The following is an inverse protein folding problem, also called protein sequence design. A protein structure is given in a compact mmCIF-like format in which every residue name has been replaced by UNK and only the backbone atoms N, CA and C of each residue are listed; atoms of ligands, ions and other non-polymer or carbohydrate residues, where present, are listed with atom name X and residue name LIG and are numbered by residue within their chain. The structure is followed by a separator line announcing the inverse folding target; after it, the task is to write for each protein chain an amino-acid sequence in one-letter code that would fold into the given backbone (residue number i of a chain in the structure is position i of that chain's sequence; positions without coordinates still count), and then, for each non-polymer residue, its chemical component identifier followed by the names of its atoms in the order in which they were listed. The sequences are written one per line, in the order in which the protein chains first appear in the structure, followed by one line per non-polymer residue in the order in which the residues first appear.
data_IF_919962367813
#
_entry.id   IF_919962367813
#
_cell.length_a   1.000
_cell.length_b   1.000
_cell.length_c   1.000
_cell.angle_alpha   90.00
_cell.angle_beta   90.00
_cell.angle_gamma   90.00
#
_symmetry.space_group_name_H-M   'P 1'
#
loop_
_entity.id
_entity.type
_entity.pdbx_description
1 polymer ?
#
# COMPACT_ATOMS: atom_id res chain seq x y z
N UNK A 1 53.27 4.28 -42.45
CA UNK A 1 51.65 5.31 -42.66
C UNK A 1 50.56 4.80 -41.52
N UNK A 2 50.21 5.02 -40.41
CA UNK A 2 49.54 4.89 -39.40
C UNK A 2 48.39 5.50 -39.54
N UNK A 3 46.86 5.19 -40.09
CA UNK A 3 45.73 5.93 -40.01
C UNK A 3 45.75 5.15 -38.32
N UNK A 4 45.39 6.48 -37.58
CA UNK A 4 44.64 6.30 -36.65
C UNK A 4 43.28 6.72 -36.81
N UNK A 5 42.16 5.44 -35.85
CA UNK A 5 40.97 5.30 -36.48
C UNK A 5 40.39 6.34 -34.93
N UNK A 6 39.76 7.49 -35.49
CA UNK A 6 39.49 7.73 -33.75
C UNK A 6 38.04 7.28 -33.70
N UNK A 7 37.60 6.79 -32.78
CA UNK A 7 36.44 5.80 -32.66
C UNK A 7 35.50 7.12 -31.27
N UNK A 8 34.74 7.99 -31.78
CA UNK A 8 33.79 9.17 -30.94
C UNK A 8 33.02 7.88 -30.27
N UNK A 9 32.84 7.65 -29.02
CA UNK A 9 32.42 7.50 -28.07
C UNK A 9 31.24 8.42 -27.69
N UNK A 10 29.57 8.35 -28.52
CA UNK A 10 28.90 9.14 -27.79
C UNK A 10 28.11 8.58 -26.86
N UNK A 11 28.58 9.25 -25.94
CA UNK A 11 28.18 9.00 -24.48
C UNK A 11 26.29 9.25 -24.17
N UNK A 12 25.95 8.61 -25.05
CA UNK A 12 24.32 9.51 -24.73
C UNK A 12 24.16 9.19 -22.89
N UNK A 13 23.71 11.11 -22.98
CA UNK A 13 23.41 11.46 -21.34
C UNK A 13 22.14 10.31 -21.02
N UNK A 14 22.13 9.68 -20.00
CA UNK A 14 20.78 9.16 -20.04
C UNK A 14 19.72 10.38 -19.09
N UNK A 15 18.71 10.87 -19.91
CA UNK A 15 18.11 11.71 -18.92
C UNK A 15 17.49 10.95 -17.95
N UNK A 16 18.05 11.57 -16.36
CA UNK A 16 17.45 11.04 -15.03
C UNK A 16 16.73 11.38 -15.34
N UNK A 17 15.55 10.21 -15.18
CA UNK A 17 14.22 10.43 -14.45
C UNK A 17 14.30 10.70 -13.16
N UNK A 18 13.60 12.19 -12.69
CA UNK A 18 13.20 12.54 -11.30
C UNK A 18 12.14 11.67 -10.82
N UNK A 19 12.26 11.08 -9.60
CA UNK A 19 11.31 10.54 -9.56
C UNK A 19 10.69 11.59 -7.91
N UNK A 20 9.68 11.66 -8.03
CA UNK A 20 8.77 12.15 -6.25
C UNK A 20 8.35 11.30 -6.16
N UNK A 21 8.02 11.05 -4.57
CA UNK A 21 7.63 9.70 -4.03
C UNK A 21 7.51 9.97 -2.72
N UNK A 22 6.24 9.11 -2.25
CA UNK A 22 5.83 9.05 -0.88
C UNK A 22 6.41 7.69 0.05
N UNK A 23 6.61 7.69 1.19
CA UNK A 23 7.01 6.56 1.64
C UNK A 23 5.98 6.36 3.00
N UNK A 24 5.17 5.05 3.10
CA UNK A 24 4.65 4.83 4.03
C UNK A 24 5.13 3.77 5.08
N UNK A 25 5.63 4.08 6.14
CA UNK A 25 6.11 2.92 7.04
C UNK A 25 5.25 1.98 7.43
N UNK A 26 5.85 0.96 7.93
CA UNK A 26 5.08 -0.24 8.68
C UNK A 26 4.56 0.35 10.02
N UNK A 27 5.12 1.08 10.81
CA UNK A 27 5.08 1.83 12.22
C UNK A 27 3.81 2.47 11.87
N UNK A 28 3.54 3.18 11.06
CA UNK A 28 2.99 4.35 11.07
C UNK A 28 1.35 3.48 10.90
N UNK A 29 1.50 2.44 10.23
CA UNK A 29 0.25 1.60 9.77
C UNK A 29 -0.14 0.38 11.22
N UNK A 30 1.01 -0.13 11.87
CA UNK A 30 0.67 -0.69 12.82
C UNK A 30 0.56 0.49 13.83
N UNK A 31 1.02 1.40 14.40
CA UNK A 31 -0.08 2.39 15.29
C UNK A 31 -1.45 2.70 14.57
N UNK A 32 -1.74 3.01 13.49
CA UNK A 32 -2.95 3.13 12.87
C UNK A 32 -3.68 2.05 13.11
N UNK A 33 -3.46 0.60 13.28
CA UNK A 33 -4.19 -0.71 13.67
C UNK A 33 -4.08 -0.69 15.19
N UNK A 34 -3.51 -0.20 15.97
CA UNK A 34 -3.17 -0.63 17.17
C UNK A 34 -4.43 0.95 18.13
N UNK A 35 -4.15 1.61 17.28
CA UNK A 35 -5.21 2.70 17.53
C UNK A 35 -6.78 1.96 17.41
N UNK A 36 -6.80 1.50 15.99
CA UNK A 36 -8.39 0.77 16.13
C UNK A 36 -8.75 -0.18 16.78
N UNK A 37 -7.80 -1.28 17.08
CA UNK A 37 -7.71 -1.78 17.97
C UNK A 37 -8.42 -3.41 17.49
N UNK A 38 -8.63 -3.99 18.75
CA UNK A 38 -9.36 -5.39 18.81
C UNK A 38 -10.73 -5.21 18.69
N UNK A 39 -11.72 -5.79 17.48
CA UNK A 39 -13.12 -5.89 17.48
C UNK A 39 -13.62 -7.24 18.11
N UNK A 40 -14.94 -7.07 18.64
CA UNK A 40 -15.64 -8.08 18.91
C UNK A 40 -17.50 -7.67 18.52
N UNK A 41 -17.82 -8.58 17.89
CA UNK A 41 -18.74 -8.96 16.60
C UNK A 41 -19.90 -9.75 17.35
N UNK A 42 -21.12 -9.84 17.97
CA UNK A 42 -22.05 -10.44 18.09
C UNK A 42 -22.72 -10.28 16.66
N UNK A 43 -23.13 -11.98 16.17
CA UNK A 43 -23.71 -11.91 15.03
C UNK A 43 -25.11 -12.87 15.42
N UNK A 44 -25.97 -12.48 14.82
CA UNK A 44 -27.43 -13.41 15.13
C UNK A 44 -28.55 -12.82 15.58
N UNK A 45 -29.46 -14.14 15.73
CA UNK A 45 -30.74 -13.34 16.61
C UNK A 45 -30.31 -13.27 18.33
N UNK A 46 -30.99 -12.36 18.95
CA UNK A 46 -30.45 -12.05 20.55
C UNK A 46 -31.05 -13.56 20.99
N UNK A 47 -29.87 -13.87 22.00
CA UNK A 47 -29.70 -15.24 22.74
C UNK A 47 -29.08 -16.25 21.89
N UNK A 48 -29.28 -16.19 20.47
CA UNK A 48 -28.16 -17.41 19.93
C UNK A 48 -27.33 -16.92 19.40
N UNK A 49 -26.68 -15.70 19.71
CA UNK A 49 -24.99 -15.00 18.72
C UNK A 49 -24.32 -15.55 19.19
N UNK A 50 -23.17 -16.01 17.60
CA UNK A 50 -22.31 -16.34 17.54
C UNK A 50 -21.29 -14.65 18.03
N UNK A 51 -20.18 -15.10 18.73
CA UNK A 51 -19.61 -13.91 19.02
C UNK A 51 -17.87 -14.23 18.20
N UNK A 52 -17.68 -13.26 17.41
CA UNK A 52 -16.74 -12.96 16.61
C UNK A 52 -15.95 -11.94 16.94
N UNK A 53 -14.81 -12.84 17.38
CA UNK A 53 -13.33 -11.68 17.98
C UNK A 53 -12.54 -11.87 16.94
N UNK A 54 -12.00 -10.56 16.60
CA UNK A 54 -10.64 -10.36 15.70
C UNK A 54 -9.55 -9.39 16.83
N UNK A 55 -8.22 -10.17 16.56
CA UNK A 55 -7.42 -9.56 17.90
C UNK A 55 -6.00 -9.43 17.17
N UNK A 56 -5.00 -8.92 17.47
CA UNK A 56 -3.54 -8.42 17.17
C UNK A 56 -3.83 -8.03 15.60
N UNK A 57 -4.69 -7.36 15.46
CA UNK A 57 -3.94 -6.56 13.94
C UNK A 57 -2.94 -5.96 13.48
N UNK A 58 -2.16 -6.35 12.45
CA UNK A 58 -0.89 -5.80 12.09
C UNK A 58 -0.25 -6.01 10.65
N UNK A 59 0.11 -5.31 10.32
CA UNK A 59 0.81 -5.52 8.86
C UNK A 59 2.48 -5.75 9.00
N UNK A 60 2.87 -6.49 7.96
CA UNK A 60 4.73 -6.68 7.60
C UNK A 60 4.84 -6.66 6.00
N UNK A 61 5.16 -5.69 6.20
CA UNK A 61 6.22 -5.01 4.88
C UNK A 61 7.70 -5.77 4.62
N UNK A 62 7.58 -6.70 3.87
CA UNK A 62 8.84 -7.37 3.13
C UNK A 62 8.65 -6.85 1.77
N UNK A 63 10.22 -6.97 1.17
CA UNK A 63 10.71 -6.84 -0.07
C UNK A 63 9.75 -7.54 -1.06
N UNK A 64 9.10 -7.25 -2.06
CA UNK A 64 7.99 -7.56 -3.61
C UNK A 64 6.87 -7.62 -2.54
N UNK A 65 6.45 -7.74 -1.29
CA UNK A 65 5.03 -7.86 -0.49
C UNK A 65 4.68 -7.38 0.98
N UNK A 66 3.33 -6.94 0.76
CA UNK A 66 2.84 -6.49 2.20
C UNK A 66 1.90 -7.58 2.42
N UNK A 67 1.76 -7.76 3.96
CA UNK A 67 0.93 -8.51 4.46
C UNK A 67 0.01 -7.70 5.58
N UNK A 68 -1.56 -8.09 5.87
CA UNK A 68 -2.25 -7.62 6.61
C UNK A 68 -2.36 -8.80 7.85
N UNK A 69 -1.87 -9.05 9.06
CA UNK A 69 -1.66 -10.18 9.81
C UNK A 69 -3.10 -10.19 11.05
N UNK A 70 -4.15 -10.88 11.99
CA UNK A 70 -4.47 -10.99 12.73
C UNK A 70 -4.75 -12.57 13.20
N UNK A 71 -5.60 -12.50 14.28
CA UNK A 71 -6.46 -13.32 15.09
C UNK A 71 -7.90 -13.33 14.86
N UNK A 72 -8.65 -14.27 14.40
CA UNK A 72 -9.99 -14.29 14.30
C UNK A 72 -10.46 -15.41 14.62
N UNK A 73 -11.11 -15.03 15.75
CA UNK A 73 -11.79 -16.60 16.67
C UNK A 73 -13.45 -16.32 16.72
N UNK A 74 -13.97 -17.45 16.55
CA UNK A 74 -15.68 -17.83 16.51
C UNK A 74 -16.22 -18.44 17.09
N UNK A 75 -17.40 -17.92 18.11
CA UNK A 75 -17.72 -19.22 19.23
C UNK A 75 -19.46 -18.88 18.97
N UNK A 76 -19.66 -20.20 19.02
CA UNK A 76 -21.31 -20.13 19.26
C UNK A 76 -21.49 -21.73 20.10
N UNK A 77 -22.21 -21.35 21.23
CA UNK A 77 -22.68 -22.38 21.49
C UNK A 77 -21.04 -23.19 22.10
N UNK A 78 -21.41 -25.03 21.87
CA UNK A 78 -19.36 -25.38 22.34
C UNK A 78 -18.88 -25.31 21.16
N UNK A 79 -18.95 -24.88 19.72
CA UNK A 79 -18.16 -24.50 18.73
C UNK A 79 -17.24 -22.90 19.10
N UNK A 80 -16.11 -23.43 18.90
CA UNK A 80 -15.02 -22.82 19.68
C UNK A 80 -13.79 -22.81 18.23
N UNK A 81 -13.72 -21.87 17.38
CA UNK A 81 -12.95 -21.53 15.82
C UNK A 81 -11.99 -20.93 16.30
N UNK A 82 -10.40 -20.96 15.83
CA UNK A 82 -9.74 -19.85 16.20
C UNK A 82 -9.09 -20.09 14.61
N UNK A 83 -8.59 -19.05 14.01
CA UNK A 83 -8.02 -18.67 12.95
C UNK A 83 -6.94 -18.02 12.67
N UNK A 84 -5.52 -18.19 12.62
CA UNK A 84 -4.39 -16.99 12.28
C UNK A 84 -4.99 -16.75 10.71
N UNK A 85 -4.91 -15.06 10.39
CA UNK A 85 -5.26 -14.96 9.17
C UNK A 85 -3.99 -13.99 8.35
N UNK A 86 -3.65 -14.57 7.55
CA UNK A 86 -3.07 -13.96 6.68
C UNK A 86 -3.39 -12.89 5.62
N UNK A 87 -3.47 -11.65 4.90
CA UNK A 87 -3.86 -11.71 3.73
C UNK A 87 -3.27 -10.33 3.03
N UNK A 88 -3.28 -10.44 1.54
CA UNK A 88 -2.27 -9.56 1.07
C UNK A 88 -2.48 -8.37 1.01
N UNK A 89 -2.07 -7.14 1.06
CA UNK A 89 -2.24 -5.34 0.97
C UNK A 89 -1.88 -5.40 -0.42
N UNK A 90 -2.54 -4.82 -1.06
CA UNK A 90 -2.47 -4.46 -2.18
C UNK A 90 -3.03 -2.48 -2.30
N UNK A 91 -2.12 -2.07 -2.95
CA UNK A 91 -1.39 -0.89 -2.91
C UNK A 91 -1.97 -0.24 -4.25
N UNK A 92 -3.27 1.09 -4.01
CA UNK A 92 -3.40 1.67 -5.32
C UNK A 92 -3.22 3.00 -5.16
N UNK A 93 -2.83 3.57 -6.11
CA UNK A 93 -2.85 5.34 -6.09
C UNK A 93 -3.80 5.66 -7.38
N UNK A 94 -4.79 6.57 -7.04
CA UNK A 94 -5.33 7.53 -7.40
C UNK A 94 -4.97 8.70 -8.01
N UNK A 95 -4.78 8.76 -9.11
CA UNK A 95 -3.56 10.13 -9.55
C UNK A 95 -4.64 11.65 -9.63
N UNK A 96 -5.94 11.13 -9.92
CA UNK A 96 -6.95 12.65 -9.85
C UNK A 96 -7.15 12.97 -8.54
N UNK A 97 -7.80 11.83 -7.34
CA UNK A 97 -7.70 12.26 -6.05
C UNK A 97 -6.24 12.55 -4.85
N UNK A 98 -4.97 12.01 -6.07
CA UNK A 98 -3.85 12.22 -5.35
C UNK A 98 -3.61 11.38 -3.86
N UNK A 99 -4.27 10.17 -4.25
CA UNK A 99 -4.54 9.37 -3.09
C UNK A 99 -3.94 7.99 -3.15
N UNK A 100 -3.05 7.40 -1.87
CA UNK A 100 -2.67 6.09 -2.07
C UNK A 100 -3.33 5.29 -1.30
N UNK A 101 -4.12 4.27 -1.16
CA UNK A 101 -5.12 3.03 -0.20
C UNK A 101 -4.07 1.90 -0.06
N UNK A 102 -4.20 1.67 0.97
CA UNK A 102 -3.84 0.17 1.35
C UNK A 102 -5.19 -0.67 1.66
N UNK A 103 -5.15 -1.90 0.85
CA UNK A 103 -6.39 -2.40 0.24
C UNK A 103 -5.60 -3.76 1.16
N UNK A 104 -7.09 -4.91 2.08
CA UNK A 104 -6.61 -6.00 2.50
C UNK A 104 -6.98 -6.65 1.35
N UNK A 105 -6.30 -7.48 0.60
CA UNK A 105 -6.71 -8.45 -0.54
C UNK A 105 -7.67 -9.37 0.05
N UNK A 106 -8.97 -9.85 -0.36
CA UNK A 106 -10.12 -10.86 -0.13
C UNK A 106 -10.17 -10.66 1.44
N UNK A 107 -10.89 -9.51 1.59
CA UNK A 107 -10.75 -9.64 3.10
C UNK A 107 -11.53 -10.45 3.66
N UNK A 108 -12.98 -11.22 3.42
CA UNK A 108 -12.85 -12.26 3.57
C UNK A 108 -12.92 -13.33 4.56
N UNK A 109 -12.90 -13.65 5.66
CA UNK A 109 -12.80 -14.88 6.08
C UNK A 109 -13.71 -15.61 6.37
N UNK A 110 -13.13 -16.88 6.17
CA UNK A 110 -14.11 -18.17 6.43
C UNK A 110 -13.97 -18.76 7.52
N UNK A 111 -15.03 -19.08 8.49
CA UNK A 111 -14.83 -19.99 9.88
C UNK A 111 -15.70 -21.70 9.08
N UNK A 112 -14.69 -22.51 9.16
CA UNK A 112 -14.98 -23.72 8.36
C UNK A 112 -14.55 -24.80 9.35
N UNK A 113 -15.35 -25.89 9.68
CA UNK A 113 -14.80 -27.22 10.36
C UNK A 113 -15.17 -28.30 9.53
N UNK A 114 -14.35 -29.47 9.22
CA UNK A 114 -14.58 -30.69 8.69
C UNK A 114 -15.81 -30.44 7.30
N UNK A 115 -15.40 -29.18 6.79
CA UNK A 115 -16.39 -28.30 5.44
C UNK A 115 -17.53 -28.19 5.81
N UNK A 116 -18.14 -27.81 6.91
CA UNK A 116 -18.77 -26.90 7.40
C UNK A 116 -18.72 -25.52 7.44
N UNK A 117 -19.27 -24.72 6.85
CA UNK A 117 -18.80 -23.02 6.86
C UNK A 117 -20.11 -22.62 8.16
N UNK A 118 -19.29 -22.10 9.17
CA UNK A 118 -20.54 -21.24 10.19
C UNK A 118 -20.70 -20.10 9.92
N UNK A 119 -19.70 -19.15 9.12
CA UNK A 119 -20.06 -18.03 8.96
C UNK A 119 -18.40 -17.33 8.09
N UNK A 120 -19.06 -15.54 7.92
CA UNK A 120 -18.06 -15.18 7.36
C UNK A 120 -17.92 -13.84 8.23
N UNK A 121 -16.90 -13.18 7.74
CA UNK A 121 -16.56 -12.40 8.63
C UNK A 121 -15.52 -11.30 7.69
N UNK A 122 -16.07 -9.32 7.27
CA UNK A 122 -14.85 -9.19 6.05
C UNK A 122 -14.37 -7.97 7.34
N UNK A 123 -12.91 -7.99 6.90
CA UNK A 123 -11.83 -7.65 7.83
C UNK A 123 -12.10 -6.21 7.31
N UNK A 124 -12.14 -5.97 6.11
CA UNK A 124 -12.19 -4.45 5.97
C UNK A 124 -13.04 -3.60 6.46
N UNK A 125 -14.29 -4.11 6.67
CA UNK A 125 -15.25 -2.86 7.64
C UNK A 125 -14.43 -2.46 8.86
N UNK A 126 -13.88 -3.31 9.75
CA UNK A 126 -12.99 -2.87 10.58
C UNK A 126 -11.53 -2.09 10.39
N UNK A 127 -10.36 -2.59 9.64
CA UNK A 127 -9.56 -1.76 9.56
C UNK A 127 -9.10 -1.25 8.11
N UNK A 128 -9.86 -1.03 7.00
CA UNK A 128 -9.16 -0.49 6.00
C UNK A 128 -9.66 1.12 5.52
N UNK A 129 -10.79 1.51 6.35
CA UNK A 129 -11.38 3.06 5.74
C UNK A 129 -10.01 3.89 6.02
N UNK A 130 -9.27 3.94 7.26
CA UNK A 130 -8.67 4.63 7.56
C UNK A 130 -7.18 4.69 6.71
N UNK A 131 -6.69 3.59 5.97
CA UNK A 131 -5.57 3.69 5.20
C UNK A 131 -5.77 4.31 3.64
N UNK A 132 -5.92 5.56 4.16
CA UNK A 132 -5.28 6.29 2.99
C UNK A 132 -4.67 7.66 2.92
N UNK A 133 -3.94 7.53 2.73
CA UNK A 133 -2.40 8.57 2.66
C UNK A 133 -2.76 9.59 1.10
N UNK A 134 -1.96 10.82 1.26
CA UNK A 134 -1.84 11.72 0.25
C UNK A 134 -0.80 11.09 -0.90
N UNK A 135 -0.70 11.10 -2.20
CA UNK A 135 -0.25 10.78 -2.93
C UNK A 135 1.16 12.16 -3.56
N UNK A 136 2.08 11.42 -4.52
CA UNK A 136 3.60 12.17 -4.49
C UNK A 136 3.31 13.12 -5.34
N UNK A 137 1.97 13.25 -6.08
CA UNK A 137 1.74 14.17 -7.32
C UNK A 137 2.13 15.98 -6.81
N UNK A 138 3.27 16.36 -7.43
CA UNK A 138 3.61 17.81 -7.42
C UNK A 138 2.50 19.06 -7.54
N UNK A 139 2.69 20.32 -6.71
CA UNK A 139 2.13 20.99 -6.42
C UNK A 139 1.66 22.09 -7.90
N UNK A 140 2.71 21.95 -8.31
CA UNK A 140 3.03 23.41 -9.44
C UNK A 140 3.33 21.88 -10.77
N UNK A 141 3.06 22.52 -11.88
CA UNK A 141 3.25 21.67 -13.24
C UNK A 141 4.71 21.99 -14.19
N UNK A 142 5.56 23.08 -13.69
CA UNK A 142 6.89 23.01 -13.91
C UNK A 142 8.17 23.83 -12.76
N UNK A 143 9.47 23.94 -13.25
CA UNK A 143 10.02 24.54 -12.67
C UNK A 143 10.47 25.74 -12.75
N UNK A 144 10.94 26.71 -12.36
CA UNK A 144 11.49 27.73 -12.72
C UNK A 144 13.08 27.91 -12.19
N UNK A 145 13.93 27.89 -13.17
CA UNK A 145 14.83 27.78 -12.81
C UNK A 145 16.41 28.86 -13.11
N UNK A 146 16.74 29.38 -12.43
CA UNK A 146 17.67 31.00 -12.89
C UNK A 146 18.95 29.85 -13.34
N UNK A 147 19.53 30.12 -14.48
CA UNK A 147 20.60 30.33 -15.46
C UNK A 147 21.50 31.64 -15.80
N UNK A 148 22.64 31.23 -16.35
CA UNK A 148 23.58 32.40 -16.74
C UNK A 148 22.90 33.16 -17.86
N UNK A 149 21.92 32.67 -18.39
CA UNK A 149 21.11 33.23 -19.62
C UNK A 149 19.98 33.70 -19.15
N UNK A 150 19.69 33.63 -18.06
CA UNK A 150 18.19 34.20 -17.44
C UNK A 150 17.68 33.10 -16.86
N UNK A 151 16.30 33.75 -16.61
CA UNK A 151 15.07 32.00 -15.82
C UNK A 151 14.37 31.76 -17.13
N UNK A 152 14.35 30.26 -16.65
CA UNK A 152 13.52 29.40 -17.62
C UNK A 152 12.72 28.54 -17.23
N UNK A 153 11.67 28.51 -17.38
CA UNK A 153 10.65 27.74 -17.28
C UNK A 153 10.54 26.20 -18.15
N UNK A 154 10.48 25.19 -17.46
CA UNK A 154 10.38 24.04 -17.78
C UNK A 154 9.37 22.95 -17.11
N UNK A 155 8.88 22.29 -18.81
CA UNK A 155 7.64 21.67 -18.27
C UNK A 155 7.70 20.42 -17.31
N UNK A 156 7.21 20.01 -16.12
CA UNK A 156 7.35 18.75 -15.98
C UNK A 156 5.98 17.62 -16.02
N UNK A 157 6.29 16.40 -16.90
CA UNK A 157 5.34 15.80 -17.34
C UNK A 157 5.09 14.82 -16.19
N UNK A 158 4.30 13.69 -15.89
CA UNK A 158 4.14 12.41 -15.10
C UNK A 158 4.17 11.40 -16.41
N UNK A 159 5.32 10.46 -16.24
CA UNK A 159 5.18 9.54 -17.57
C UNK A 159 4.90 7.79 -16.99
N UNK A 160 4.85 8.10 -15.54
CA UNK A 160 4.29 6.30 -14.91
C UNK A 160 4.00 6.79 -13.50
N UNK A 161 3.01 6.13 -12.74
CA UNK A 161 3.48 6.09 -11.38
C UNK A 161 4.15 4.56 -11.10
N UNK A 162 4.56 4.47 -9.96
CA UNK A 162 5.85 3.47 -9.78
C UNK A 162 5.32 2.96 -8.10
N UNK A 163 5.22 1.88 -7.54
CA UNK A 163 5.23 1.41 -6.31
C UNK A 163 5.82 0.20 -5.81
N UNK A 164 6.60 0.50 -5.03
CA UNK A 164 7.70 -0.40 -4.42
C UNK A 164 7.52 -1.08 -2.74
N UNK A 165 7.69 -2.17 -2.63
CA UNK A 165 7.49 -2.90 -1.48
C UNK A 165 9.18 -3.17 -1.45
N UNK A 166 9.39 -2.71 -0.06
CA UNK A 166 10.60 -2.20 0.41
C UNK A 166 10.91 -2.94 1.69
N UNK A 167 11.47 -3.04 2.67
CA UNK A 167 11.50 -3.68 4.22
C UNK A 167 11.18 -2.83 4.86
N UNK A 168 9.93 -3.07 5.61
CA UNK A 168 8.99 -1.87 6.76
C UNK A 168 8.73 -0.67 5.88
N UNK A 169 8.64 -0.61 4.89
CA UNK A 169 7.99 0.51 3.67
C UNK A 169 7.35 0.09 2.25
N UNK A 170 6.36 0.74 2.31
CA UNK A 170 5.85 0.67 0.62
C UNK A 170 5.64 2.04 0.42
N UNK A 171 6.44 2.35 -0.84
CA UNK A 171 6.58 3.41 -1.59
C UNK A 171 5.92 3.73 -2.62
N UNK A 172 5.00 5.21 -2.98
CA UNK A 172 4.71 5.48 -4.29
C UNK A 172 5.39 6.38 -5.09
N UNK A 173 6.15 6.28 -6.32
CA UNK A 173 6.73 7.12 -7.19
C UNK A 173 6.31 7.57 -8.39
N UNK A 174 6.16 8.25 -8.86
CA UNK A 174 6.03 9.51 -9.90
C UNK A 174 7.21 9.06 -10.61
N UNK A 175 7.70 8.83 -11.78
CA UNK A 175 8.41 9.02 -13.13
C UNK A 175 8.11 10.80 -13.17
N UNK A 176 9.10 11.99 -13.49
CA UNK A 176 8.88 12.53 -13.77
C UNK A 176 9.35 13.10 -15.34
N UNK A 177 8.92 13.60 -16.22
CA UNK A 177 9.82 13.93 -16.91
C UNK A 177 9.94 15.83 -17.53
N UNK A 178 10.68 16.05 -17.74
CA UNK A 178 11.32 17.50 -17.58
C UNK A 178 11.52 18.27 -19.21
N UNK A 179 10.58 18.96 -20.04
CA UNK A 179 10.60 19.48 -21.25
C UNK A 179 10.65 20.92 -21.26
#
# INVERSE_FOLDING_TARGET
MHRAFLFIYIITSIISASEISISISEDLVNDYLKIIGNHEVPKGPKGDQAIWSIKDPKVNFEYGSADFLTTVTFKKGKINIKKNVKKKIFVEYSYDNNQVSLLIEAPVVKMERKGTVYGKIDLSKFYQSGLKFHGPKPKEKFLKLKTSKGKIKVNMNIKNSIIYFEENVVRVALDLEYI
#
